data_IF_526660670399
#
_entry.id   IF_526660670399
#
_cell.length_a   1.000
_cell.length_b   1.000
_cell.length_c   1.000
_cell.angle_alpha   90.00
_cell.angle_beta   90.00
_cell.angle_gamma   90.00
#
_symmetry.space_group_name_H-M   'P 1'
#
loop_
_entity.id
_entity.type
_entity.pdbx_description
1 polymer ?
#
# COMPACT_ATOMS: atom_id res chain seq x y z
N UNK A 1 19.81 -29.33 43.41
CA UNK A 1 19.11 -27.87 43.11
C UNK A 1 18.24 -27.82 41.78
N UNK A 2 16.76 -28.17 42.07
CA UNK A 2 16.30 -28.33 41.35
C UNK A 2 15.43 -26.47 41.07
N UNK A 3 15.56 -26.57 39.83
CA UNK A 3 14.51 -25.43 39.29
C UNK A 3 13.76 -25.49 38.98
N UNK A 4 12.84 -25.30 39.97
CA UNK A 4 10.86 -25.23 39.91
C UNK A 4 10.62 -24.31 38.94
N UNK A 5 10.36 -24.57 37.86
CA UNK A 5 9.62 -23.41 37.21
C UNK A 5 8.06 -23.05 37.23
N UNK A 6 7.73 -21.75 37.78
CA UNK A 6 6.74 -21.68 37.82
C UNK A 6 6.62 -20.66 36.90
N UNK A 7 6.00 -21.32 36.00
CA UNK A 7 6.03 -21.65 34.67
C UNK A 7 4.69 -20.05 34.79
N UNK A 8 5.15 -18.73 34.87
CA UNK A 8 3.83 -17.82 34.27
C UNK A 8 4.26 -17.86 33.30
N UNK A 9 2.77 -17.10 32.31
CA UNK A 9 2.51 -17.07 31.41
C UNK A 9 3.63 -16.29 30.34
N UNK A 10 3.88 -15.64 31.24
CA UNK A 10 4.76 -14.26 30.39
C UNK A 10 6.40 -14.57 30.27
N UNK A 11 6.76 -15.86 31.15
CA UNK A 11 8.24 -16.79 31.50
C UNK A 11 8.14 -17.70 30.09
N UNK A 12 6.92 -18.26 30.06
CA UNK A 12 6.60 -19.30 28.91
C UNK A 12 6.55 -17.96 27.23
N UNK A 13 5.90 -17.11 27.32
CA UNK A 13 5.71 -16.16 25.95
C UNK A 13 7.34 -15.69 25.85
N UNK A 14 8.27 -15.12 27.21
CA UNK A 14 9.79 -14.83 26.85
C UNK A 14 10.36 -15.79 26.59
N UNK A 15 10.42 -16.97 26.60
CA UNK A 15 10.95 -18.54 26.21
C UNK A 15 10.73 -18.90 24.95
N UNK A 16 9.23 -18.86 24.70
CA UNK A 16 8.85 -19.51 23.14
C UNK A 16 9.20 -18.47 22.03
N UNK A 17 9.05 -17.13 22.16
CA UNK A 17 9.34 -15.88 21.21
C UNK A 17 10.03 -16.23 20.39
N UNK A 18 11.59 -16.16 21.22
CA UNK A 18 12.93 -16.81 20.46
C UNK A 18 13.04 -17.74 19.34
N UNK A 19 11.97 -18.86 19.18
CA UNK A 19 12.22 -19.67 18.79
C UNK A 19 11.86 -19.70 17.24
N UNK A 20 10.22 -18.92 17.49
CA UNK A 20 9.64 -18.73 16.56
C UNK A 20 9.79 -17.54 15.32
N UNK A 21 11.08 -16.35 16.20
CA UNK A 21 12.04 -15.64 15.44
C UNK A 21 12.58 -16.43 14.60
N UNK A 22 13.49 -17.41 15.07
CA UNK A 22 14.62 -18.12 14.35
C UNK A 22 13.99 -18.87 13.00
N UNK A 23 12.72 -19.47 13.20
CA UNK A 23 12.00 -19.57 11.99
C UNK A 23 11.79 -18.70 10.89
N UNK A 24 11.11 -18.05 11.37
CA UNK A 24 10.91 -16.40 10.21
C UNK A 24 12.20 -15.72 9.82
N UNK A 25 13.29 -15.85 10.17
CA UNK A 25 14.76 -15.47 10.09
C UNK A 25 15.27 -15.98 8.80
N UNK A 26 14.79 -17.45 9.13
CA UNK A 26 15.32 -18.57 8.15
C UNK A 26 14.71 -18.74 6.70
N UNK A 27 13.75 -18.38 6.99
CA UNK A 27 12.87 -18.39 5.50
C UNK A 27 12.80 -16.86 4.83
N UNK A 28 13.19 -15.79 5.43
CA UNK A 28 13.82 -14.74 4.84
C UNK A 28 15.31 -14.46 4.42
N UNK A 29 16.02 -15.19 5.04
CA UNK A 29 17.14 -15.84 4.91
C UNK A 29 17.92 -16.45 2.85
N UNK A 30 16.86 -17.26 2.80
CA UNK A 30 16.84 -18.10 1.74
C UNK A 30 16.73 -17.65 0.29
N UNK A 31 17.77 -17.70 -0.23
CA UNK A 31 18.66 -16.81 -1.30
C UNK A 31 17.69 -16.95 -2.66
N UNK A 32 16.74 -17.46 -2.84
CA UNK A 32 16.23 -18.01 -3.73
C UNK A 32 14.97 -17.30 -3.83
N UNK A 33 14.24 -17.01 -2.64
CA UNK A 33 12.95 -15.93 -2.02
C UNK A 33 12.80 -14.48 -2.49
N UNK A 34 14.48 -14.19 -2.33
CA UNK A 34 14.98 -12.88 -1.94
C UNK A 34 15.02 -12.24 -3.69
N UNK A 35 15.08 -12.87 -4.49
CA UNK A 35 15.58 -12.90 -6.15
C UNK A 35 14.27 -12.49 -6.45
N UNK A 36 13.78 -11.73 -6.81
CA UNK A 36 12.87 -10.95 -7.79
C UNK A 36 13.25 -11.60 -9.29
N UNK A 37 12.37 -12.71 -9.59
CA UNK A 37 12.45 -13.21 -11.34
C UNK A 37 12.76 -11.99 -11.92
N UNK A 38 13.20 -11.57 -12.90
CA UNK A 38 13.52 -10.63 -13.71
C UNK A 38 12.38 -11.16 -14.24
N UNK A 39 11.15 -9.96 -13.94
CA UNK A 39 9.99 -10.02 -15.02
C UNK A 39 10.41 -9.81 -16.23
N UNK A 40 11.01 -10.10 -17.34
CA UNK A 40 11.09 -10.23 -18.55
C UNK A 40 9.29 -10.63 -19.37
N UNK A 41 8.57 -11.18 -18.24
CA UNK A 41 7.28 -10.49 -18.57
C UNK A 41 7.34 -9.61 -19.85
N UNK A 42 7.41 -9.37 -20.76
CA UNK A 42 6.74 -8.49 -22.04
C UNK A 42 5.41 -8.51 -21.41
N UNK A 43 5.18 -7.22 -21.01
CA UNK A 43 3.64 -6.88 -20.53
C UNK A 43 2.95 -7.41 -21.49
N UNK A 44 1.49 -8.10 -21.20
CA UNK A 44 1.29 -8.84 -21.81
C UNK A 44 -0.26 -7.68 -21.69
N UNK A 45 -0.33 -7.36 -22.88
CA UNK A 45 -1.46 -6.07 -23.40
C UNK A 45 -2.46 -7.32 -24.22
N UNK A 46 -1.99 -8.00 -24.18
CA UNK A 46 -3.36 -8.92 -24.72
C UNK A 46 -4.92 -8.40 -23.77
N UNK A 47 -5.66 -8.37 -24.74
CA UNK A 47 -7.25 -8.42 -23.45
C UNK A 47 -7.59 -9.91 -23.01
N UNK A 48 -7.57 -9.24 -21.36
CA UNK A 48 -7.82 -10.27 -20.34
C UNK A 48 -9.18 -10.83 -20.70
N UNK A 49 -9.08 -12.95 -20.16
CA UNK A 49 -10.72 -12.52 -20.49
C UNK A 49 -11.61 -12.50 -19.53
N UNK A 50 -12.55 -11.76 -19.70
CA UNK A 50 -13.69 -11.33 -18.66
C UNK A 50 -14.45 -12.23 -18.43
N UNK A 51 -14.80 -12.40 -16.82
CA UNK A 51 -15.57 -13.23 -16.27
C UNK A 51 -17.11 -12.99 -17.00
N UNK A 52 -17.80 -12.07 -17.37
CA UNK A 52 -18.43 -12.28 -17.65
C UNK A 52 -19.14 -11.45 -19.19
N UNK A 53 -19.63 -11.63 -19.96
CA UNK A 53 -20.10 -10.90 -21.02
C UNK A 53 -20.15 -9.40 -21.19
N UNK A 54 -19.89 -8.59 -21.82
CA UNK A 54 -20.03 -7.04 -21.66
C UNK A 54 -21.60 -7.03 -22.15
N UNK A 55 -22.47 -6.32 -21.47
CA UNK A 55 -24.02 -5.96 -22.01
C UNK A 55 -23.80 -4.99 -22.38
N UNK A 56 -22.93 -3.83 -22.12
CA UNK A 56 -23.16 -2.42 -22.13
C UNK A 56 -23.05 -2.20 -23.34
N UNK A 57 -23.31 -1.72 -24.73
CA UNK A 57 -23.21 -1.38 -25.75
C UNK A 57 -22.78 0.20 -26.17
N UNK A 58 -22.83 1.04 -25.04
CA UNK A 58 -21.89 2.39 -25.32
C UNK A 58 -22.04 2.87 -24.03
N UNK A 59 -20.71 3.60 -24.06
CA UNK A 59 -20.25 4.31 -23.02
C UNK A 59 -20.70 5.48 -23.38
N UNK A 60 -21.15 6.49 -22.46
CA UNK A 60 -21.30 7.65 -22.51
C UNK A 60 -20.14 8.46 -21.33
N UNK A 61 -19.23 8.64 -22.04
CA UNK A 61 -18.11 9.09 -21.54
C UNK A 61 -18.20 10.71 -21.39
N UNK A 62 -18.24 11.30 -19.89
CA UNK A 62 -18.42 12.89 -19.73
C UNK A 62 -17.40 13.55 -19.05
N UNK A 63 -16.43 14.53 -19.82
CA UNK A 63 -15.49 15.11 -18.94
C UNK A 63 -16.50 16.60 -18.99
N UNK A 64 -16.04 16.78 -17.41
CA UNK A 64 -16.93 17.39 -16.18
C UNK A 64 -15.89 18.76 -15.85
N UNK A 65 -15.38 19.49 -16.93
CA UNK A 65 -14.62 21.04 -16.13
C UNK A 65 -15.59 21.32 -15.28
N UNK A 66 -14.98 21.90 -13.77
CA UNK A 66 -15.65 22.47 -13.48
C UNK A 66 -15.54 21.97 -12.05
N UNK A 67 -15.11 20.68 -11.30
CA UNK A 67 -15.12 20.33 -10.38
C UNK A 67 -13.73 21.08 -9.61
N UNK A 68 -13.88 21.62 -8.28
CA UNK A 68 -12.51 22.28 -7.46
C UNK A 68 -11.54 21.11 -7.82
N UNK A 69 -10.54 21.57 -7.62
CA UNK A 69 -8.88 20.75 -8.34
C UNK A 69 -9.15 19.89 -7.02
N UNK A 70 -8.43 18.71 -6.73
CA UNK A 70 -8.04 17.82 -5.71
C UNK A 70 -7.33 18.84 -4.48
N UNK A 71 -6.83 19.77 -5.27
CA UNK A 71 -5.58 20.78 -4.51
C UNK A 71 -7.05 22.16 -4.00
N UNK A 72 -7.88 22.07 -4.32
CA UNK A 72 -9.12 23.19 -3.88
C UNK A 72 -9.96 22.69 -3.31
N UNK A 73 -10.21 21.56 -2.35
CA UNK A 73 -11.08 21.02 -2.03
C UNK A 73 -11.18 21.57 -0.55
N UNK A 74 -10.45 20.85 0.57
CA UNK A 74 -10.38 21.28 1.89
C UNK A 74 -9.31 21.74 2.64
N UNK A 75 -8.15 21.65 2.23
CA UNK A 75 -7.04 22.34 2.81
C UNK A 75 -6.96 23.64 2.78
N UNK A 76 -6.70 24.43 4.02
CA UNK A 76 -6.67 26.03 3.67
C UNK A 76 -5.88 26.43 3.40
N UNK A 77 -5.60 27.76 2.48
CA UNK A 77 -4.65 28.44 1.50
C UNK A 77 -4.14 29.69 2.23
N UNK A 78 -3.50 29.58 3.66
CA UNK A 78 -3.24 30.94 4.01
C UNK A 78 -2.85 31.69 3.24
N UNK A 79 -1.96 31.22 2.40
CA UNK A 79 -0.93 32.35 1.51
C UNK A 79 -2.26 33.08 0.60
N UNK A 80 -3.03 31.79 0.05
CA UNK A 80 -3.81 32.25 -0.77
C UNK A 80 -4.97 33.56 -0.45
N UNK A 81 -5.14 33.02 0.82
CA UNK A 81 -6.24 34.27 1.95
C UNK A 81 -5.49 35.92 1.95
N UNK A 82 -4.02 35.26 2.30
CA UNK A 82 -2.89 36.72 2.80
C UNK A 82 -2.91 37.58 1.19
N UNK A 83 -2.46 37.10 0.34
CA UNK A 83 -3.02 37.40 -1.10
C UNK A 83 -3.95 37.58 -1.86
N UNK A 84 -5.03 37.63 -1.27
CA UNK A 84 -6.34 37.91 -1.70
C UNK A 84 -6.89 39.33 -2.45
N UNK A 85 -7.33 39.64 -3.12
CA UNK A 85 -7.60 40.80 -3.78
C UNK A 85 -6.18 41.78 -4.52
N UNK A 86 -5.01 41.36 -4.36
CA UNK A 86 -4.01 42.18 -5.28
C UNK A 86 -3.23 41.63 -6.14
N UNK A 87 -3.40 42.64 -6.85
CA UNK A 87 -2.95 42.81 -8.32
C UNK A 87 -1.53 41.80 -8.44
N UNK A 88 -1.24 41.10 -9.25
CA UNK A 88 -0.05 40.15 -9.24
C UNK A 88 1.13 41.31 -10.13
N UNK A 89 2.31 41.01 -9.57
CA UNK A 89 2.83 41.82 -9.76
C UNK A 89 3.47 42.03 -11.01
N UNK A 90 4.06 40.98 -11.69
CA UNK A 90 4.45 40.39 -12.66
C UNK A 90 5.94 39.91 -12.31
#
# INVERSE_FOLDING_TARGET
MQASFQASRRSFLSSTAGSLCSVALHALMEPERLRAEPVAAKADLEAKPVQHRARAQSVIHRFMNGGPSQMDLFDPKPELDRHAGKSFPG
#
